data_IF_573248968319
#
_entry.id   IF_573248968319
#
_cell.length_a   1.000
_cell.length_b   1.000
_cell.length_c   1.000
_cell.angle_alpha   90.00
_cell.angle_beta   90.00
_cell.angle_gamma   90.00
#
_symmetry.space_group_name_H-M   'P 1'
#
loop_
_entity.id
_entity.type
_entity.pdbx_description
1 polymer ?
#
# COMPACT_ATOMS: atom_id res chain seq x y z
N UNK A 1 49.32 10.57 -8.25
CA UNK A 1 48.26 10.15 -7.03
C UNK A 1 46.94 9.89 -8.04
N UNK A 2 46.27 8.47 -8.02
CA UNK A 2 45.59 8.28 -8.64
C UNK A 2 44.65 8.11 -7.07
N UNK A 3 43.26 8.86 -6.76
CA UNK A 3 42.43 8.94 -5.73
C UNK A 3 41.86 7.71 -5.50
N UNK A 4 41.95 7.19 -4.23
CA UNK A 4 40.96 5.58 -3.74
C UNK A 4 39.65 5.83 -4.62
N UNK A 5 39.50 4.86 -5.20
CA UNK A 5 38.16 4.22 -6.41
C UNK A 5 37.42 3.73 -5.04
N UNK A 6 36.76 4.42 -4.14
CA UNK A 6 35.72 3.65 -2.92
C UNK A 6 34.86 2.95 -3.65
N UNK A 7 34.76 2.17 -3.66
CA UNK A 7 33.22 1.46 -4.71
C UNK A 7 32.21 2.08 -4.19
N UNK A 8 31.40 2.33 -5.07
CA UNK A 8 29.73 3.05 -4.87
C UNK A 8 29.16 2.42 -3.63
N UNK A 9 28.71 3.03 -2.93
CA UNK A 9 27.85 2.97 -2.31
C UNK A 9 25.96 1.74 -2.77
N UNK A 10 26.16 0.78 -2.27
CA UNK A 10 25.27 -0.30 -2.84
C UNK A 10 23.73 0.69 -1.71
N UNK A 11 22.92 1.20 -3.17
CA UNK A 11 21.45 1.65 -3.04
C UNK A 11 20.24 0.82 -2.85
N UNK A 12 19.71 0.08 -2.42
CA UNK A 12 18.56 -0.76 -3.04
C UNK A 12 17.13 -0.23 -2.43
N UNK A 13 16.20 -0.28 -3.53
CA UNK A 13 15.04 0.45 -3.58
C UNK A 13 14.45 -0.42 -3.98
N UNK A 14 12.97 -0.41 -3.50
CA UNK A 14 11.56 -1.36 -4.17
C UNK A 14 10.34 -0.67 -4.02
N UNK A 15 9.33 -0.81 -4.67
CA UNK A 15 8.29 0.52 -4.65
C UNK A 15 6.73 -0.47 -5.49
N UNK A 16 6.90 -1.71 -5.29
CA UNK A 16 5.70 -3.15 -5.71
C UNK A 16 4.27 -2.66 -5.54
N UNK A 17 3.72 -2.08 -6.88
CA UNK A 17 2.41 -2.64 -6.55
C UNK A 17 1.13 -1.33 -6.15
N UNK A 18 1.25 -0.17 -7.25
CA UNK A 18 -0.02 0.83 -6.64
C UNK A 18 0.79 2.34 -6.69
N UNK A 19 0.30 3.04 -6.39
CA UNK A 19 0.40 4.29 -6.30
C UNK A 19 1.53 4.61 -5.23
N UNK A 20 2.97 4.67 -5.57
CA UNK A 20 3.86 5.37 -4.78
C UNK A 20 4.51 6.26 -4.95
N UNK A 21 5.30 7.36 -4.80
CA UNK A 21 6.30 8.50 -4.78
C UNK A 21 7.60 7.95 -5.77
N UNK A 22 7.82 6.26 -5.13
CA UNK A 22 8.78 5.87 -5.70
C UNK A 22 8.57 5.47 -7.09
N UNK A 23 7.66 4.89 -7.74
CA UNK A 23 6.99 4.42 -8.67
C UNK A 23 7.12 5.43 -9.30
N UNK A 24 6.26 6.67 -9.03
CA UNK A 24 6.47 7.55 -10.04
C UNK A 24 7.94 8.30 -9.86
N UNK A 25 8.45 8.17 -8.93
CA UNK A 25 9.89 8.92 -9.46
C UNK A 25 10.61 7.78 -10.32
N UNK A 26 10.79 6.28 -10.60
CA UNK A 26 11.12 5.33 -11.20
C UNK A 26 10.72 5.87 -12.32
N UNK A 27 9.63 6.07 -12.65
CA UNK A 27 8.89 6.07 -14.11
C UNK A 27 9.04 7.32 -14.62
N UNK A 28 9.37 8.67 -14.47
CA UNK A 28 9.93 9.79 -14.75
C UNK A 28 11.81 9.73 -14.53
N UNK A 29 12.47 8.64 -14.17
CA UNK A 29 13.79 8.89 -14.53
C UNK A 29 14.43 9.20 -13.36
N UNK A 30 13.57 9.76 -12.40
CA UNK A 30 14.32 10.87 -11.36
C UNK A 30 15.36 10.36 -10.60
N UNK A 31 15.00 9.02 -10.04
CA UNK A 31 16.32 8.07 -9.28
C UNK A 31 17.23 7.78 -9.39
N UNK A 32 17.28 7.67 -11.34
CA UNK A 32 18.49 7.31 -11.99
C UNK A 32 18.94 8.40 -12.07
N UNK A 33 18.43 9.49 -12.39
CA UNK A 33 19.21 10.93 -12.88
C UNK A 33 19.66 11.14 -11.26
N UNK A 34 19.11 11.19 -10.10
CA UNK A 34 19.40 12.13 -8.76
C UNK A 34 20.96 11.12 -8.20
N UNK A 35 20.95 10.00 -8.75
CA UNK A 35 21.92 8.77 -8.40
C UNK A 35 22.87 8.57 -9.78
N UNK A 36 23.11 9.35 -10.30
CA UNK A 36 23.81 9.30 -12.23
C UNK A 36 25.62 9.93 -11.73
N UNK A 37 25.78 10.19 -10.41
CA UNK A 37 26.75 10.40 -10.49
C UNK A 37 28.22 9.42 -9.49
N UNK A 38 27.85 8.15 -10.08
CA UNK A 38 28.38 7.67 -9.70
C UNK A 38 29.44 7.12 -8.03
N UNK A 39 28.91 7.50 -7.04
CA UNK A 39 28.92 7.46 -6.04
C UNK A 39 27.83 6.33 -5.38
N UNK A 40 27.10 6.20 -5.81
CA UNK A 40 26.16 5.31 -5.70
C UNK A 40 25.47 4.66 -6.60
N UNK A 41 25.62 3.01 -6.31
CA UNK A 41 25.03 2.15 -7.10
C UNK A 41 23.47 1.53 -6.94
N UNK A 42 22.96 2.50 -7.15
CA UNK A 42 21.08 2.05 -7.30
C UNK A 42 20.73 1.13 -7.90
N UNK A 43 20.15 0.37 -7.07
CA UNK A 43 19.38 -1.14 -7.68
C UNK A 43 17.85 -1.03 -7.52
N UNK A 44 17.31 -1.98 -8.13
CA UNK A 44 16.04 -2.16 -7.80
C UNK A 44 15.87 -3.59 -7.04
N UNK A 45 15.20 -3.77 -6.03
CA UNK A 45 14.49 -5.17 -5.67
C UNK A 45 13.79 -6.04 -6.63
N UNK A 46 13.50 -6.00 -7.63
CA UNK A 46 12.52 -6.33 -8.66
C UNK A 46 13.65 -7.29 -8.85
N UNK A 47 14.91 -6.34 -9.92
CA UNK A 47 15.90 -6.66 -10.87
C UNK A 47 16.84 -7.84 -10.57
N UNK A 48 16.73 -8.31 -8.99
CA UNK A 48 17.82 -9.08 -8.31
C UNK A 48 17.39 -10.43 -8.75
N UNK A 49 18.69 -10.97 -8.83
CA UNK A 49 18.71 -12.08 -9.38
C UNK A 49 18.56 -13.46 -8.34
N UNK A 50 18.97 -12.98 -7.04
CA UNK A 50 18.49 -13.94 -5.83
C UNK A 50 16.65 -13.27 -5.61
N UNK A 51 16.31 -14.34 -5.08
CA UNK A 51 15.09 -14.76 -4.89
C UNK A 51 14.90 -14.17 -2.94
N UNK A 52 15.63 -14.57 -2.30
CA UNK A 52 15.95 -14.16 -0.99
C UNK A 52 16.21 -12.24 -0.86
N UNK A 53 17.39 -11.55 -2.08
CA UNK A 53 17.10 -9.98 -2.31
C UNK A 53 15.77 -9.83 -2.31
N UNK A 54 14.85 -10.48 -3.52
CA UNK A 54 13.48 -9.78 -4.08
C UNK A 54 12.81 -9.96 -2.75
N UNK A 55 12.85 -10.88 -1.99
CA UNK A 55 11.96 -11.34 -0.60
C UNK A 55 12.13 -9.66 0.25
N UNK A 56 13.30 -9.21 -0.09
CA UNK A 56 13.67 -8.02 0.53
C UNK A 56 12.33 -7.46 1.44
N UNK A 57 11.74 -7.17 -0.10
CA UNK A 57 10.70 -5.85 0.13
C UNK A 57 9.54 -6.81 1.12
N UNK A 58 9.00 -7.92 1.85
CA UNK A 58 8.60 -8.71 3.21
C UNK A 58 9.72 -8.30 3.99
N UNK A 59 11.01 -8.97 4.10
CA UNK A 59 11.54 -8.95 5.46
C UNK A 59 12.42 -8.28 5.74
N UNK A 60 12.69 -6.98 4.99
CA UNK A 60 13.59 -6.04 5.45
C UNK A 60 15.05 -6.44 5.49
N UNK A 61 15.48 -7.69 5.18
CA UNK A 61 16.61 -7.82 5.58
C UNK A 61 18.00 -7.56 4.61
N UNK A 62 17.68 -6.68 3.28
CA UNK A 62 18.43 -5.70 2.47
C UNK A 62 18.96 -5.14 3.10
N UNK A 63 20.35 -4.50 3.53
CA UNK A 63 21.16 -4.31 3.83
C UNK A 63 21.12 -2.81 3.06
N UNK A 64 20.73 -1.40 2.98
CA UNK A 64 20.86 -0.53 2.48
C UNK A 64 19.16 -0.18 1.24
N UNK A 65 18.42 -0.72 1.86
CA UNK A 65 17.04 -0.81 1.34
C UNK A 65 16.78 0.27 1.93
N UNK A 66 15.87 1.21 0.52
CA UNK A 66 14.68 1.90 1.07
C UNK A 66 13.52 1.75 -0.05
N UNK A 67 11.88 1.16 1.20
CA UNK A 67 11.26 0.80 0.72
C UNK A 67 9.90 1.16 0.70
N UNK A 68 9.25 1.84 -0.10
CA UNK A 68 7.91 2.12 -0.11
C UNK A 68 6.82 1.27 -0.50
N UNK A 69 6.05 0.71 0.32
CA UNK A 69 4.52 -0.18 -0.02
C UNK A 69 4.01 -0.22 1.26
N UNK A 70 3.34 -1.51 0.76
CA UNK A 70 1.78 -1.55 2.13
C UNK A 70 2.92 -1.88 3.18
N UNK A 71 1.82 -1.66 4.19
CA UNK A 71 2.06 -1.61 5.54
C UNK A 71 1.95 -3.10 6.26
N UNK A 72 1.45 -3.88 5.98
CA UNK A 72 1.35 -5.12 6.72
C UNK A 72 3.29 -5.43 6.79
N UNK A 73 3.84 -5.98 5.55
CA UNK A 73 4.91 -6.49 5.27
C UNK A 73 6.10 -5.63 6.34
N UNK A 74 6.30 -4.30 6.10
CA UNK A 74 7.16 -3.36 6.84
C UNK A 74 6.32 -3.39 8.76
N UNK A 75 5.40 -3.60 9.40
CA UNK A 75 4.83 -3.73 10.47
C UNK A 75 5.41 -5.01 10.83
N UNK A 76 4.85 -6.37 9.99
CA UNK A 76 5.88 -7.74 9.98
C UNK A 76 7.12 -7.83 10.35
N UNK A 77 7.66 -7.05 9.90
CA UNK A 77 9.21 -6.99 9.71
C UNK A 77 9.61 -6.64 11.23
N UNK A 78 9.15 -5.32 11.55
CA UNK A 78 9.29 -4.58 12.94
C UNK A 78 9.52 -5.53 13.89
N UNK A 79 8.01 -6.62 13.51
CA UNK A 79 7.69 -7.24 14.91
C UNK A 79 8.75 -8.70 14.99
N UNK A 80 9.08 -8.89 13.90
CA UNK A 80 10.39 -9.70 13.79
C UNK A 80 11.75 -9.31 14.02
N UNK A 81 11.84 -8.18 14.89
CA UNK A 81 13.13 -7.83 15.50
C UNK A 81 13.94 -7.36 14.17
N UNK A 82 13.64 -6.82 13.02
CA UNK A 82 14.03 -6.31 12.08
C UNK A 82 14.66 -4.15 12.28
N UNK A 83 15.61 -4.44 11.95
CA UNK A 83 15.83 -3.03 12.31
C UNK A 83 16.08 -1.45 11.35
N UNK A 84 14.82 -1.87 10.60
CA UNK A 84 14.21 -0.88 9.75
C UNK A 84 13.26 0.30 10.81
N UNK A 85 13.30 1.56 10.07
CA UNK A 85 12.96 2.86 10.69
C UNK A 85 12.05 3.07 9.53
N UNK A 86 10.66 3.86 9.53
CA UNK A 86 9.84 4.80 8.81
C UNK A 86 10.28 5.97 8.88
N UNK A 87 10.63 6.63 7.89
CA UNK A 87 11.48 7.70 7.34
C UNK A 87 10.14 8.99 6.76
N UNK A 88 9.38 8.03 6.38
CA UNK A 88 8.00 8.94 5.45
C UNK A 88 6.69 8.18 5.59
N UNK A 89 5.53 8.65 5.20
CA UNK A 89 4.17 7.90 5.32
C UNK A 89 3.57 8.58 4.05
N UNK A 90 2.94 7.71 3.01
CA UNK A 90 2.23 8.22 1.85
C UNK A 90 0.96 7.85 2.19
N UNK A 91 -0.18 8.88 1.91
CA UNK A 91 -1.77 8.52 2.56
C UNK A 91 -2.33 8.65 1.35
N UNK A 92 -2.19 7.00 0.53
CA UNK A 92 -2.76 7.13 -0.72
C UNK A 92 -4.77 6.45 -0.83
N UNK A 93 -5.43 7.03 -0.34
CA UNK A 93 -6.88 6.44 -0.69
C UNK A 93 -7.37 5.29 -1.96
N UNK A 94 -7.49 4.06 -1.46
CA UNK A 94 -7.97 3.21 -2.57
C UNK A 94 -9.04 2.11 -2.59
N UNK A 95 -9.63 2.05 -3.86
CA UNK A 95 -11.14 1.51 -3.54
C UNK A 95 -10.69 -0.18 -2.73
N UNK A 96 -11.92 -0.64 -1.96
CA UNK A 96 -11.57 -1.36 -0.63
C UNK A 96 -13.00 -1.91 -0.73
N UNK A 97 -13.07 -2.75 -1.33
CA UNK A 97 -15.15 -3.53 -1.44
C UNK A 97 -15.25 -4.51 -0.93
N UNK A 98 -16.43 -4.60 -0.59
CA UNK A 98 -16.94 -6.30 -0.19
C UNK A 98 -18.01 -6.34 -1.49
N UNK A 99 -17.56 -7.54 -1.89
CA UNK A 99 -18.41 -8.08 -3.05
C UNK A 99 -19.08 -9.37 -2.95
N UNK A 100 -20.08 -9.27 -3.60
CA UNK A 100 -21.17 -10.42 -3.73
C UNK A 100 -22.16 -11.11 -4.95
N UNK A 101 -22.06 -11.46 -5.29
CA UNK A 101 -23.15 -12.05 -6.38
C UNK A 101 -24.32 -11.24 -5.85
N UNK A 102 -25.09 -10.31 -7.48
CA UNK A 102 -26.19 -9.43 -7.28
C UNK A 102 -27.51 -10.34 -7.00
N UNK A 103 -27.72 -11.84 -7.18
CA UNK A 103 -28.51 -12.28 -6.68
C UNK A 103 -28.49 -13.14 -4.88
N UNK A 104 -27.67 -12.63 -4.73
CA UNK A 104 -27.46 -13.41 -2.98
C UNK A 104 -28.38 -12.26 -1.98
N UNK A 105 -29.24 -11.16 -2.47
CA UNK A 105 -29.72 -10.77 -1.25
C UNK A 105 -29.25 -10.60 0.02
N UNK A 106 -27.69 -9.92 -0.42
CA UNK A 106 -27.10 -9.61 0.18
C UNK A 106 -26.92 -7.79 0.26
N UNK A 107 -27.26 -6.75 1.03
CA UNK A 107 -27.32 -5.34 0.41
C UNK A 107 -26.45 -4.66 0.95
N UNK A 108 -26.38 -4.89 2.16
CA UNK A 108 -25.91 -4.38 3.56
C UNK A 108 -24.25 -4.89 4.16
N UNK A 109 -23.77 -4.30 5.14
CA UNK A 109 -22.76 -4.92 5.92
C UNK A 109 -23.82 -5.58 6.98
N UNK A 110 -24.74 -5.47 7.51
CA UNK A 110 -25.39 -6.33 8.39
C UNK A 110 -26.26 -7.52 7.83
N UNK A 111 -26.08 -7.43 6.71
CA UNK A 111 -26.67 -8.56 5.94
C UNK A 111 -25.80 -9.89 5.78
N UNK A 112 -24.48 -9.86 6.13
CA UNK A 112 -23.11 -10.59 6.29
C UNK A 112 -23.30 -11.72 7.06
N UNK A 113 -23.93 -11.28 8.39
CA UNK A 113 -24.27 -12.05 9.83
C UNK A 113 -24.89 -13.86 9.10
N UNK A 114 -23.83 -14.34 9.79
CA UNK A 114 -23.87 -15.67 9.21
C UNK A 114 -23.38 -16.24 7.65
N UNK A 115 -22.94 -15.04 7.15
CA UNK A 115 -22.30 -15.57 5.44
C UNK A 115 -21.37 -16.12 5.41
N UNK A 116 -21.58 -17.28 4.49
CA UNK A 116 -19.11 -17.52 4.16
C UNK A 116 -18.45 -16.29 3.96
N UNK A 117 -17.60 -15.81 4.40
CA UNK A 117 -16.82 -14.79 3.95
C UNK A 117 -15.53 -15.93 3.44
N UNK A 118 -15.24 -15.51 2.36
CA UNK A 118 -14.21 -15.69 1.25
C UNK A 118 -12.57 -15.18 2.06
N UNK A 119 -11.75 -15.84 2.57
CA UNK A 119 -10.78 -15.44 2.91
C UNK A 119 -9.31 -15.73 2.04
N UNK A 120 -8.30 -15.69 1.54
CA UNK A 120 -7.44 -15.98 0.66
C UNK A 120 -6.46 -16.53 1.26
N UNK A 121 -5.74 -17.84 0.94
CA UNK A 121 -4.94 -18.36 1.85
C UNK A 121 -3.55 -18.91 1.21
N UNK A 122 -3.10 -18.43 1.62
CA UNK A 122 -1.62 -18.73 1.13
C UNK A 122 -0.60 -19.64 2.34
N UNK A 123 0.01 -20.82 2.15
CA UNK A 123 0.33 -21.91 3.49
C UNK A 123 2.02 -21.50 2.97
N UNK A 124 2.29 -21.06 2.61
CA UNK A 124 4.48 -20.67 2.55
C UNK A 124 4.62 -19.40 2.64
N UNK A 125 3.57 -18.71 2.70
CA UNK A 125 3.93 -17.05 2.64
C UNK A 125 4.40 -16.47 3.96
N UNK A 126 5.77 -15.47 4.11
CA UNK A 126 6.82 -15.55 5.02
C UNK A 126 5.11 -14.45 6.02
N UNK A 127 4.85 -13.91 5.55
CA UNK A 127 3.42 -12.86 6.24
C UNK A 127 2.25 -13.19 4.98
N UNK A 128 1.13 -13.88 5.04
CA UNK A 128 0.10 -13.80 4.01
C UNK A 128 -0.41 -12.45 3.75
N UNK A 129 0.01 -11.04 3.38
CA UNK A 129 -0.58 -10.06 2.89
C UNK A 129 -1.91 -9.80 2.76
N UNK A 130 -2.40 -10.67 1.73
CA UNK A 130 -3.97 -10.51 0.94
C UNK A 130 -4.76 -11.52 2.21
N UNK A 131 -4.72 -12.07 2.62
CA UNK A 131 -5.47 -12.77 3.99
C UNK A 131 -5.34 -11.46 4.74
N UNK A 132 -4.57 -11.30 5.57
CA UNK A 132 -4.54 -9.77 6.41
C UNK A 132 -5.36 -9.25 5.63
N UNK A 133 -5.35 -8.29 4.92
CA UNK A 133 -6.06 -7.26 4.20
C UNK A 133 -7.20 -7.74 3.74
N UNK A 134 -7.87 -8.84 3.29
CA UNK A 134 -8.88 -9.49 3.21
C UNK A 134 -9.80 -8.88 4.73
N UNK A 135 -8.94 -10.21 5.19
CA UNK A 135 -9.67 -10.30 6.89
C UNK A 135 -9.83 -9.03 7.45
N UNK A 136 -8.88 -7.92 7.52
CA UNK A 136 -8.93 -6.06 7.69
C UNK A 136 -10.47 -5.64 6.79
N UNK A 137 -10.63 -5.94 5.77
CA UNK A 137 -11.65 -4.95 5.25
C UNK A 137 -13.10 -5.61 5.60
N UNK A 138 -13.00 -7.08 5.41
CA UNK A 138 -14.02 -7.85 6.07
C UNK A 138 -14.16 -7.62 8.34
N UNK A 139 -13.54 -7.22 8.89
CA UNK A 139 -13.76 -6.80 10.17
C UNK A 139 -14.49 -5.84 10.21
N UNK A 140 -13.60 -4.61 9.46
CA UNK A 140 -14.17 -3.41 9.48
C UNK A 140 -15.79 -3.14 8.87
N UNK A 141 -16.17 -4.15 8.00
CA UNK A 141 -17.40 -4.08 7.32
C UNK A 141 -18.08 -4.81 8.79
N UNK A 142 -17.77 -5.94 9.18
CA UNK A 142 -18.97 -6.57 10.12
C UNK A 142 -19.23 -5.57 11.33
N UNK A 143 -17.84 -4.43 11.95
CA UNK A 143 -18.52 -3.58 12.47
C UNK A 143 -19.30 -2.62 12.47
N UNK A 144 -19.28 -2.06 11.25
CA UNK A 144 -20.15 -1.02 10.47
C UNK A 144 -21.74 -2.03 10.45
N UNK A 145 -21.58 -3.32 10.39
CA UNK A 145 -23.05 -3.75 10.00
C UNK A 145 -23.31 -4.00 11.50
N UNK A 146 -22.30 -3.64 12.95
CA UNK A 146 -23.33 -4.11 14.24
C UNK A 146 -23.15 -5.27 14.10
N UNK A 147 -22.07 -6.44 13.92
CA UNK A 147 -21.67 -7.37 13.69
C UNK A 147 -20.27 -7.98 14.72
N UNK A 148 -20.03 -8.71 15.30
CA UNK A 148 -19.17 -8.95 15.63
C UNK A 148 -18.25 -10.20 15.34
N UNK A 149 -17.11 -9.41 14.49
CA UNK A 149 -16.15 -10.16 13.15
C UNK A 149 -15.99 -11.63 14.31
N UNK A 150 -15.64 -12.06 15.36
CA UNK A 150 -15.24 -13.22 15.70
C UNK A 150 -16.55 -14.16 15.88
N UNK A 151 -17.68 -13.91 15.38
CA UNK A 151 -18.32 -14.72 14.84
C UNK A 151 -18.69 -15.12 13.35
N UNK A 152 -17.42 -14.54 12.79
CA UNK A 152 -18.13 -14.53 11.17
C UNK A 152 -17.46 -16.00 10.64
N UNK A 153 -18.30 -16.55 9.79
CA UNK A 153 -17.70 -17.63 9.20
C UNK A 153 -16.96 -17.95 8.37
N UNK A 154 -15.83 -17.91 8.27
CA UNK A 154 -14.51 -17.95 7.40
C UNK A 154 -14.50 -19.05 6.92
N UNK A 155 -14.33 -19.02 5.11
CA UNK A 155 -13.96 -19.64 4.32
C UNK A 155 -12.48 -19.41 3.41
N UNK A 156 -11.72 -20.62 3.69
CA UNK A 156 -10.66 -20.14 3.21
C UNK A 156 -10.30 -20.91 1.62
N UNK A 157 -9.53 -19.80 0.77
CA UNK A 157 -9.83 -19.96 -0.91
C UNK A 157 -7.91 -20.00 -1.09
N UNK A 158 -7.91 -20.98 -1.25
CA UNK A 158 -5.97 -21.53 -1.40
C UNK A 158 -5.93 -20.79 -2.98
N UNK A 159 -4.56 -20.17 -2.64
CA UNK A 159 -3.56 -19.57 -3.53
C UNK A 159 -2.23 -20.12 -3.77
N UNK A 160 -2.15 -19.75 -5.09
CA UNK A 160 -0.71 -20.24 -5.34
C UNK A 160 0.40 -19.44 -4.28
N UNK A 161 1.88 -19.90 -4.13
CA UNK A 161 2.67 -19.07 -3.43
C UNK A 161 2.95 -18.09 -4.62
N UNK A 162 3.49 -17.11 -4.06
CA UNK A 162 4.23 -15.64 -4.75
C UNK A 162 5.55 -16.40 -5.79
N UNK A 163 5.36 -16.14 -6.95
CA UNK A 163 6.12 -16.51 -8.02
C UNK A 163 6.60 -15.18 -8.17
N UNK A 164 8.07 -15.40 -8.77
CA UNK A 164 8.57 -14.00 -9.38
C UNK A 164 9.29 -14.13 -10.67
N UNK A 165 9.68 -13.70 -11.87
CA UNK A 165 7.98 -12.57 -11.96
C UNK A 165 6.79 -13.02 -11.35
N UNK A 166 5.82 -12.33 -10.87
CA UNK A 166 4.68 -12.32 -10.75
C UNK A 166 3.73 -12.38 -12.12
N UNK A 167 3.50 -13.72 -12.88
CA UNK A 167 2.76 -14.22 -13.38
C UNK A 167 1.35 -13.02 -14.01
N UNK A 168 1.11 -12.09 -14.82
CA UNK A 168 0.29 -11.79 -15.25
C UNK A 168 -1.05 -12.27 -15.33
N UNK A 169 -1.46 -13.20 -15.38
CA UNK A 169 -2.28 -14.18 -15.70
C UNK A 169 -2.55 -14.54 -14.37
N UNK A 170 -2.20 -14.51 -13.29
CA UNK A 170 -3.10 -15.15 -12.27
C UNK A 170 -4.82 -14.90 -11.77
N UNK A 171 -5.07 -16.28 -12.19
CA UNK A 171 -6.92 -16.24 -11.72
C UNK A 171 -6.94 -15.36 -10.59
N UNK A 172 -8.00 -14.91 -10.84
CA UNK A 172 -8.76 -14.39 -9.69
C UNK A 172 -9.11 -15.32 -8.78
N UNK A 173 -8.76 -15.86 -7.74
CA UNK A 173 -9.39 -17.26 -7.24
C UNK A 173 -10.61 -16.74 -6.50
N UNK A 174 -10.99 -15.70 -5.50
CA UNK A 174 -11.83 -15.04 -5.02
C UNK A 174 -12.67 -15.03 -5.78
N UNK A 175 -13.36 -14.66 -6.90
CA UNK A 175 -13.68 -13.73 -7.83
C UNK A 175 -14.91 -15.61 -8.21
N UNK A 176 -13.47 -16.17 -8.51
CA UNK A 176 -14.48 -18.11 -8.90
C UNK A 176 -14.77 -18.25 -7.85
N UNK A 177 -14.40 -18.58 -6.73
CA UNK A 177 -15.02 -19.04 -5.83
C UNK A 177 -16.73 -18.26 -5.48
N UNK A 178 -16.52 -17.06 -5.43
CA UNK A 178 -17.79 -16.40 -5.10
C UNK A 178 -18.65 -16.70 -5.97
N UNK A 179 -18.31 -16.94 -7.76
CA UNK A 179 -18.99 -16.73 -8.62
C UNK A 179 -19.54 -18.63 -8.59
N UNK A 180 -18.88 -19.52 -8.15
CA UNK A 180 -19.09 -20.92 -8.11
C UNK A 180 -19.81 -20.75 -6.41
N UNK A 181 -20.57 -20.70 -5.85
CA UNK A 181 -21.23 -20.36 -4.85
C UNK A 181 -20.10 -20.63 -3.53
N UNK A 182 -19.28 -21.13 -3.91
CA UNK A 182 -18.50 -21.48 -2.70
C UNK A 182 -18.10 -20.87 -1.32
N UNK A 183 -18.08 -19.06 -1.52
CA UNK A 183 -18.56 -17.96 -0.95
C UNK A 183 -19.60 -17.46 -1.28
N UNK A 184 -19.88 -16.28 -0.06
CA UNK A 184 -21.72 -15.86 -0.29
C UNK A 184 -20.77 -13.79 -0.46
N UNK A 185 -19.39 -13.39 0.42
CA UNK A 185 -18.85 -12.63 0.16
C UNK A 185 -16.98 -12.79 0.09
N UNK A 186 -16.63 -12.02 -0.97
CA UNK A 186 -15.37 -11.50 -0.72
C UNK A 186 -14.58 -10.46 -1.18
N UNK A 187 -13.73 -10.15 0.08
CA UNK A 187 -13.24 -8.34 -0.30
C UNK A 187 -12.08 -8.29 -1.21
N UNK A 188 -11.88 -7.37 -1.95
CA UNK A 188 -10.96 -6.77 -3.07
C UNK A 188 -10.66 -5.36 -2.96
N UNK A 189 -9.55 -4.95 -3.57
CA UNK A 189 -9.27 -3.57 -3.34
C UNK A 189 -8.33 -3.15 -4.54
N UNK A 190 -7.88 -1.47 -4.51
CA UNK A 190 -7.17 -0.84 -5.62
C UNK A 190 -8.10 -1.33 -7.19
N UNK A 191 -7.22 -1.24 -8.22
CA UNK A 191 -7.80 -1.45 -9.39
C UNK A 191 -8.36 -2.12 -9.99
N UNK A 192 -7.94 -4.20 -9.28
CA UNK A 192 -8.87 -4.85 -8.74
C UNK A 192 -10.19 -4.92 -8.67
N UNK A 193 -9.74 -4.58 -7.62
CA UNK A 193 -11.74 -4.03 -6.69
C UNK A 193 -12.54 -3.62 -7.99
N UNK A 194 -11.87 -1.86 -8.21
CA UNK A 194 -12.75 -1.31 -9.02
C UNK A 194 -12.73 -1.64 -10.19
N UNK A 195 -12.15 -2.46 -10.99
CA UNK A 195 -12.66 -3.28 -12.22
C UNK A 195 -13.66 -4.55 -11.66
N UNK A 196 -13.67 -5.30 -10.95
CA UNK A 196 -14.45 -6.46 -10.15
C UNK A 196 -15.80 -5.95 -10.60
N UNK A 197 -15.68 -4.61 -9.73
CA UNK A 197 -17.29 -3.88 -9.04
C UNK A 197 -17.87 -3.56 -10.29
N UNK A 198 -17.53 -3.47 -11.38
CA UNK A 198 -18.09 -3.15 -13.15
C UNK A 198 -18.92 -4.43 -13.48
N UNK A 199 -18.29 -5.56 -13.02
CA UNK A 199 -19.05 -6.96 -13.70
C UNK A 199 -20.95 -6.77 -12.71
N UNK A 200 -21.55 -6.57 -13.60
CA UNK A 200 -23.20 -6.09 -13.72
C UNK A 200 -23.58 -7.56 -12.84
N UNK A 201 -22.53 -9.06 -12.86
CA UNK A 201 -23.51 -9.75 -11.94
C UNK A 201 -22.68 -10.17 -10.45
N UNK A 202 -22.42 -8.77 -10.32
CA UNK A 202 -22.06 -8.13 -9.21
C UNK A 202 -21.93 -7.32 -8.17
N UNK A 203 -22.30 -6.79 -6.69
CA UNK A 203 -22.79 -6.44 -5.76
C UNK A 203 -21.81 -5.77 -4.85
N UNK A 204 -21.41 -4.50 -4.73
CA UNK A 204 -20.69 -3.54 -3.73
C UNK A 204 -21.91 -3.63 -3.06
N UNK A 205 -21.25 -4.28 -1.32
CA UNK A 205 -21.99 -3.90 -0.27
C UNK A 205 -21.34 -3.08 0.52
N UNK A 206 -20.16 -2.74 0.06
CA UNK A 206 -19.96 -1.63 0.84
C UNK A 206 -17.99 -1.58 -0.02
N UNK A 207 -18.15 -0.19 0.11
CA UNK A 207 -16.74 0.55 -0.24
C UNK A 207 -16.03 1.11 0.77
N UNK A 208 -14.91 0.06 2.10
CA UNK A 208 -14.86 1.10 3.04
C UNK A 208 -13.57 2.40 2.87
N UNK A 209 -13.77 2.44 1.51
CA UNK A 209 -12.56 3.83 1.06
C UNK A 209 -13.39 5.30 1.22
N UNK A 210 -14.91 4.88 1.24
CA UNK A 210 -15.98 5.77 1.02
C UNK A 210 -16.04 6.12 2.90
N UNK A 211 -15.72 6.04 3.90
CA UNK A 211 -15.72 5.98 5.23
C UNK A 211 -14.98 7.41 5.99
N UNK A 212 -15.92 8.41 6.47
CA UNK A 212 -15.56 9.71 6.89
C UNK A 212 -14.20 9.44 7.90
N UNK A 213 -14.60 8.43 8.73
CA UNK A 213 -13.13 8.06 9.73
C UNK A 213 -12.28 7.57 8.90
N UNK A 214 -11.04 8.68 8.83
CA UNK A 214 -9.67 7.50 8.04
C UNK A 214 -9.47 6.17 8.69
N UNK A 215 -9.43 6.20 9.97
CA UNK A 215 -8.91 4.62 10.50
C UNK A 215 -9.80 3.58 10.41
N UNK A 216 -11.27 3.91 9.84
CA UNK A 216 -12.18 2.81 8.61
C UNK A 216 -11.33 2.86 7.52
N UNK A 217 -10.54 3.17 6.72
CA UNK A 217 -10.30 3.19 5.19
C UNK A 217 -9.20 2.78 5.40
N UNK A 218 -7.95 2.36 6.99
CA UNK A 218 -6.78 1.90 7.42
C UNK A 218 -6.63 0.54 6.58
N UNK A 219 -5.85 -0.24 6.03
CA UNK A 219 -5.57 -1.57 5.23
C UNK A 219 -4.48 -2.08 4.97
N UNK A 220 -4.15 -2.87 4.30
CA UNK A 220 -2.93 -2.93 3.46
C UNK A 220 -2.06 -1.87 2.60
N UNK A 221 -2.42 -1.26 1.81
CA UNK A 221 -2.36 -0.32 0.94
C UNK A 221 -2.68 1.12 1.47
N UNK A 222 -2.97 1.77 3.02
CA UNK A 222 -3.53 2.75 3.37
C UNK A 222 -3.08 3.21 4.68
N UNK A 223 -2.05 3.52 5.44
CA UNK A 223 -1.32 4.01 4.68
C UNK A 223 0.35 3.07 4.29
N UNK A 224 1.08 3.47 3.69
CA UNK A 224 1.94 3.35 2.88
C UNK A 224 3.10 3.86 3.79
N UNK A 225 4.14 2.61 4.70
CA UNK A 225 5.42 3.90 5.24
C UNK A 225 6.75 3.48 4.03
N UNK A 226 7.32 4.15 4.51
CA UNK A 226 8.95 4.73 3.48
C UNK A 226 9.41 4.42 4.42
N UNK A 227 10.04 2.93 4.46
CA UNK A 227 11.05 2.81 5.02
C UNK A 227 12.86 2.54 5.59
N UNK A 228 13.56 2.07 5.97
CA UNK A 228 14.78 2.37 5.95
C UNK A 228 15.93 1.61 6.86
N UNK A 229 16.89 0.72 6.28
CA UNK A 229 17.49 -0.19 7.44
C UNK A 229 18.36 0.61 8.06
N UNK A 230 17.96 1.19 9.28
CA UNK A 230 18.75 1.65 10.34
C UNK A 230 20.09 2.28 10.08
N UNK A 231 21.05 0.85 10.08
CA UNK A 231 22.92 1.06 9.89
C UNK A 231 23.26 1.76 8.72
N UNK A 232 22.49 1.62 7.47
CA UNK A 232 22.52 2.50 6.75
C UNK A 232 22.30 3.91 7.20
N UNK A 233 20.94 4.21 7.35
CA UNK A 233 20.41 5.38 7.39
C UNK A 233 21.67 6.46 8.28
N UNK A 234 22.40 5.68 9.56
CA UNK A 234 22.90 6.22 10.30
C UNK A 234 24.43 6.68 9.62
N UNK A 235 24.74 6.03 8.46
CA UNK A 235 26.12 5.80 7.90
C UNK A 235 26.28 6.67 6.72
N UNK A 236 25.25 7.03 6.28
CA UNK A 236 24.78 7.25 4.58
C UNK A 236 23.58 8.10 4.85
N UNK A 237 23.25 9.31 5.82
CA UNK A 237 22.12 10.08 6.13
C UNK A 237 22.20 11.10 4.49
N UNK A 238 23.19 11.11 3.94
CA UNK A 238 22.98 11.79 3.11
C UNK A 238 22.55 11.29 1.68
N UNK A 239 22.34 9.84 1.54
CA UNK A 239 22.02 9.38 -0.02
C UNK A 239 20.35 9.10 0.62
N UNK A 240 19.84 8.73 2.14
CA UNK A 240 18.49 8.67 2.62
C UNK A 240 17.49 9.99 2.28
N UNK A 241 18.49 11.29 2.80
CA UNK A 241 18.18 12.85 2.18
C UNK A 241 17.90 12.93 0.55
N UNK A 242 18.93 12.52 -0.30
CA UNK A 242 18.75 12.88 -1.75
C UNK A 242 17.33 11.89 -1.90
N UNK A 243 17.47 10.95 -1.38
CA UNK A 243 16.36 9.72 -2.31
C UNK A 243 14.84 10.54 -1.61
N UNK A 244 14.62 10.70 -0.44
CA UNK A 244 13.79 11.81 -0.03
C UNK A 244 13.05 13.22 -0.72
N UNK A 245 14.09 13.85 -1.14
CA UNK A 245 14.27 14.98 -1.79
C UNK A 245 13.35 14.74 -2.96
N UNK A 246 14.14 13.69 -4.08
CA UNK A 246 13.11 13.17 -5.12
C UNK A 246 12.01 12.53 -4.79
N UNK A 247 11.48 11.60 -3.95
CA UNK A 247 10.23 12.02 -3.62
C UNK A 247 9.43 13.24 -3.94
N UNK A 248 9.64 13.67 -2.99
CA UNK A 248 9.11 14.92 -2.65
C UNK A 248 8.63 15.90 -3.76
N UNK A 249 10.10 15.78 -4.90
CA UNK A 249 10.13 16.67 -5.91
C UNK A 249 8.72 15.74 -6.99
N UNK A 250 8.70 14.93 -6.70
CA UNK A 250 8.19 13.88 -7.62
C UNK A 250 6.51 13.80 -7.00
N UNK A 251 6.22 13.86 -6.11
CA UNK A 251 4.74 14.54 -5.73
C UNK A 251 4.56 15.98 -5.31
N UNK A 252 5.10 16.48 -5.73
CA UNK A 252 4.89 18.40 -6.33
C UNK A 252 4.70 18.16 -7.86
N UNK A 253 5.29 17.83 -8.56
CA UNK A 253 5.33 17.83 -9.81
C UNK A 253 3.71 16.95 -10.00
N UNK A 254 3.57 15.76 -9.34
CA UNK A 254 2.28 15.01 -9.19
C UNK A 254 0.88 15.90 -9.01
N UNK A 255 1.31 17.00 -8.02
CA UNK A 255 0.30 17.63 -7.80
C UNK A 255 -0.62 18.77 -8.62
N UNK A 256 0.47 19.08 -10.03
CA UNK A 256 0.19 20.03 -10.85
C UNK A 256 -0.10 19.13 -12.22
N UNK A 257 0.19 17.91 -12.16
CA UNK A 257 0.31 16.99 -13.42
C UNK A 257 -0.99 15.96 -13.18
N UNK A 258 -2.11 15.89 -12.66
CA UNK A 258 -2.77 14.74 -12.01
C UNK A 258 -3.39 14.30 -13.48
N UNK A 259 -3.89 14.55 -14.40
CA UNK A 259 -4.00 14.16 -15.62
C UNK A 259 -2.81 12.83 -16.11
N UNK A 260 -1.79 12.99 -15.93
CA UNK A 260 -0.56 12.42 -16.61
C UNK A 260 -0.43 11.21 -15.27
N UNK A 261 -0.80 11.37 -13.74
CA UNK A 261 -0.54 10.53 -12.68
C UNK A 261 -1.14 9.37 -13.60
N UNK A 262 -2.51 8.92 -13.35
CA UNK A 262 -2.95 7.62 -13.44
C UNK A 262 -2.61 6.54 -14.38
N UNK A 263 -1.83 7.02 -15.12
CA UNK A 263 -1.24 6.61 -16.66
C UNK A 263 0.29 5.88 -15.94
N UNK A 264 1.23 6.70 -15.25
CA UNK A 264 2.26 6.29 -14.60
C UNK A 264 2.08 5.16 -13.47
N UNK A 265 0.70 5.47 -12.73
CA UNK A 265 0.95 4.41 -12.16
C UNK A 265 0.52 2.98 -12.22
N UNK A 266 -0.56 3.28 -13.47
CA UNK A 266 -0.70 2.15 -14.31
C UNK A 266 0.49 1.50 -14.98
N UNK A 267 1.11 2.05 -15.08
CA UNK A 267 2.61 1.06 -15.65
C UNK A 267 3.72 0.38 -14.37
N UNK A 268 2.94 0.71 -13.03
CA UNK A 268 3.47 0.07 -11.86
C UNK A 268 2.53 -0.95 -11.57
N UNK A 269 1.30 -1.16 -12.36
CA UNK A 269 -0.27 -1.65 -11.86
C UNK A 269 -0.06 -2.87 -12.86
N UNK A 270 0.60 -3.66 -13.71
CA UNK A 270 0.29 -4.32 -14.60
C UNK A 270 -1.00 -4.64 -14.64
N UNK A 271 -1.86 -5.34 -16.07
CA UNK A 271 -3.17 -5.61 -16.16
C UNK A 271 -4.20 -4.82 -15.92
N UNK A 272 -3.77 -3.16 -15.57
CA UNK A 272 -5.26 -2.16 -15.00
C UNK A 272 -4.66 -1.13 -16.41
N UNK A 273 -5.72 -0.53 -16.59
CA UNK A 273 -5.72 0.55 -17.29
C UNK A 273 -5.78 2.04 -16.14
N UNK A 274 -5.35 3.18 -16.58
CA UNK A 274 -4.97 4.32 -16.12
C UNK A 274 -6.54 5.06 -15.19
N UNK A 275 -7.44 4.75 -16.63
CA UNK A 275 -8.97 4.94 -15.76
C UNK A 275 -9.55 3.82 -14.87
N UNK A 276 -8.98 2.62 -14.83
CA UNK A 276 -9.22 1.65 -13.57
C UNK A 276 -8.61 1.98 -12.34
N UNK A 277 -7.54 2.70 -12.42
CA UNK A 277 -6.41 2.66 -11.63
C UNK A 277 -6.94 4.37 -10.89
N UNK A 278 -7.35 5.51 -11.90
CA UNK A 278 -8.13 6.93 -11.46
C UNK A 278 -9.00 6.23 -10.79
N UNK A 279 -10.23 5.00 -11.15
CA UNK A 279 -11.50 4.79 -10.28
C UNK A 279 -11.45 4.46 -9.17
N UNK A 280 -10.16 3.46 -8.99
CA UNK A 280 -9.45 2.61 -7.89
C UNK A 280 -9.00 3.89 -6.11
N UNK A 281 -8.17 4.94 -6.92
CA UNK A 281 -7.76 5.92 -6.11
C UNK A 281 -8.59 6.99 -5.91
N UNK A 282 -9.10 7.73 -6.65
CA UNK A 282 -10.02 8.64 -6.84
C UNK A 282 -9.34 9.88 -7.40
N UNK A 283 -9.99 10.92 -7.78
CA UNK A 283 -9.50 11.85 -8.96
C UNK A 283 -8.17 13.13 -8.07
N UNK A 284 -7.97 12.69 -6.29
CA UNK A 284 -7.47 13.27 -5.83
C UNK A 284 -5.82 12.80 -5.57
N UNK A 285 -5.99 11.26 -6.27
CA UNK A 285 -4.65 10.37 -6.38
C UNK A 285 -3.23 11.37 -6.29
N UNK A 286 -3.14 12.56 -7.16
CA UNK A 286 -1.99 13.12 -7.59
C UNK A 286 -1.67 13.67 -6.57
N UNK A 287 -2.81 14.23 -5.94
CA UNK A 287 -1.86 15.12 -4.18
C UNK A 287 -1.78 14.40 -3.47
N UNK A 288 -2.27 13.03 -3.10
CA UNK A 288 -2.08 12.02 -2.41
C UNK A 288 -0.46 11.30 -2.20
N UNK A 289 0.85 11.88 -2.94
CA UNK A 289 1.96 10.94 -3.24
C UNK A 289 2.87 11.28 -2.20
N UNK A 290 2.90 13.18 -1.56
CA UNK A 290 3.59 13.39 -0.55
C UNK A 290 3.99 12.83 0.84
N UNK A 291 4.93 12.46 1.23
CA UNK A 291 5.35 11.66 2.39
C UNK A 291 4.72 12.74 3.24
N UNK A 292 4.70 12.36 4.85
CA UNK A 292 4.33 12.73 5.79
C UNK A 292 4.05 12.05 7.15
N UNK A 293 4.87 12.63 8.03
CA UNK A 293 4.57 11.98 9.46
C UNK A 293 3.49 12.61 10.79
N UNK A 294 2.76 13.21 9.89
CA UNK A 294 1.33 13.63 10.95
C UNK A 294 1.08 12.89 11.64
N UNK A 295 0.59 13.26 12.59
CA UNK A 295 -0.06 12.38 13.28
C UNK A 295 -1.19 11.39 13.39
N UNK A 296 -2.56 11.79 12.49
CA UNK A 296 -3.33 11.04 11.77
C UNK A 296 -2.66 9.58 10.98
N UNK A 297 -1.15 10.20 10.40
CA UNK A 297 -0.89 9.24 9.28
C UNK A 297 -0.19 7.96 10.05
N UNK A 298 0.79 8.59 11.30
CA UNK A 298 1.16 7.67 12.49
C UNK A 298 -0.12 6.71 13.14
N UNK A 299 -1.29 7.44 13.60
CA UNK A 299 -2.01 6.90 14.14
C UNK A 299 -2.88 5.59 12.99
N UNK A 300 -2.42 5.83 11.37
CA UNK A 300 -3.04 4.64 10.51
C UNK A 300 -2.13 3.56 10.65
N UNK A 301 -0.86 3.52 10.74
CA UNK A 301 0.18 2.41 11.23
C UNK A 301 -0.25 2.14 12.39
N UNK A 302 -0.54 2.88 13.41
CA UNK A 302 -0.79 2.24 14.62
C UNK A 302 -2.32 1.63 14.76
N UNK A 303 -3.11 1.65 13.83
CA UNK A 303 -4.20 0.90 14.35
C UNK A 303 -4.11 -0.12 13.41
N UNK A 304 -3.33 -0.74 12.27
CA UNK A 304 -3.34 -1.19 11.25
C UNK A 304 -2.11 -2.38 12.22
N UNK A 305 -1.30 -1.84 12.97
CA UNK A 305 -0.54 -2.72 14.15
C UNK A 305 -1.27 -3.51 14.73
N UNK A 306 -2.30 -2.55 15.74
CA UNK A 306 -3.09 -3.29 16.48
C UNK A 306 -4.29 -4.66 16.30
N UNK A 307 -4.39 -4.38 14.26
CA UNK A 307 -5.09 -5.33 14.48
C UNK A 307 -4.80 -6.95 13.81
N UNK A 308 -2.96 -6.59 13.54
CA UNK A 308 -2.41 -7.50 13.15
C UNK A 308 -2.23 -8.64 14.48
N UNK A 309 -1.40 -7.77 15.40
CA UNK A 309 -1.33 -8.02 16.48
C UNK A 309 -3.14 -9.13 17.39
N UNK A 310 -4.26 -8.71 17.07
CA UNK A 310 -5.26 -9.08 17.72
C UNK A 310 -5.57 -9.95 16.97
N UNK A 311 -5.43 -10.13 15.88
CA UNK A 311 -5.62 -10.85 14.93
C UNK A 311 -4.66 -12.28 14.57
N UNK A 312 -3.31 -11.98 15.33
CA UNK A 312 -2.04 -13.20 15.33
C UNK A 312 -1.45 -12.92 13.64
N UNK A 313 -1.44 -11.84 13.16
CA UNK A 313 -0.53 -11.80 12.19
C UNK A 313 0.78 -10.88 12.55
N UNK A 314 0.72 -11.01 13.80
CA UNK A 314 2.01 -10.55 14.57
C UNK A 314 1.93 -11.15 15.81
N UNK A 315 3.56 -11.99 16.12
CA UNK A 315 3.35 -12.48 17.83
C UNK A 315 3.97 -11.32 18.74
N UNK A 316 4.94 -10.08 18.14
CA UNK A 316 5.28 -9.25 19.28
C UNK A 316 4.60 -7.64 18.88
N UNK A 317 4.57 -7.32 20.08
CA UNK A 317 4.15 -5.59 20.17
C UNK A 317 5.32 -4.87 19.78
N UNK A 318 5.20 -3.77 19.44
CA UNK A 318 6.44 -2.73 19.47
C UNK A 318 6.12 -1.34 19.84
N UNK A 319 6.53 -0.52 20.21
CA UNK A 319 6.46 0.94 19.87
C UNK A 319 6.67 1.64 19.11
N UNK A 320 5.17 2.18 18.08
CA UNK A 320 4.92 2.93 17.20
C UNK A 320 6.17 4.05 16.94
N UNK A 321 5.99 4.88 17.94
CA UNK A 321 6.78 6.32 17.68
C UNK A 321 8.62 6.04 17.73
N UNK A 322 8.95 4.71 18.48
CA UNK A 322 9.81 4.40 18.47
C UNK A 322 10.48 3.81 17.15
N UNK A 323 9.36 3.57 16.17
CA UNK A 323 9.70 2.83 14.92
C UNK A 323 10.15 3.89 13.79
N UNK A 324 9.43 5.37 14.15
CA UNK A 324 9.89 6.64 13.43
C UNK A 324 10.88 7.21 13.58
N UNK A 325 11.76 7.85 12.44
CA UNK A 325 12.94 8.93 12.60
C UNK A 325 12.17 9.69 11.96
N UNK A 326 11.58 11.10 12.18
CA UNK A 326 11.14 12.37 11.59
C UNK A 326 13.16 12.78 11.01
N UNK A 327 13.44 13.01 11.20
CA UNK A 327 14.38 13.93 11.32
C UNK A 327 15.24 13.80 9.19
N UNK A 328 15.25 12.56 9.02
CA UNK A 328 15.65 12.76 7.42
C UNK A 328 14.41 13.53 6.75
N UNK A 329 13.30 13.25 6.73
CA UNK A 329 11.97 13.88 5.76
C UNK A 329 11.77 15.63 6.45
N UNK A 330 12.08 15.70 7.87
CA UNK A 330 11.98 17.15 8.25
C UNK A 330 13.45 18.02 7.76
N UNK A 331 14.30 17.80 7.64
CA UNK A 331 15.24 17.68 6.80
C UNK A 331 15.16 18.35 5.28
N UNK A 332 14.70 17.40 4.42
CA UNK A 332 14.31 17.81 3.02
C UNK A 332 13.23 19.18 2.96
N UNK A 333 12.47 18.74 3.88
CA UNK A 333 10.86 19.92 3.96
C UNK A 333 11.15 21.23 4.13
N UNK A 334 12.32 21.00 5.25
CA UNK A 334 12.77 22.79 5.39
C UNK A 334 13.56 23.34 4.20
N UNK A 335 14.38 22.64 3.63
CA UNK A 335 14.94 23.07 2.54
C UNK A 335 14.26 23.50 1.56
N UNK A 336 12.81 23.14 1.16
CA UNK A 336 11.98 23.73 0.15
C UNK A 336 10.71 23.92 0.29
N UNK A 337 10.59 24.29 1.57
CA UNK A 337 9.58 25.28 2.16
C UNK A 337 9.65 25.67 3.43
N UNK A 338 9.43 27.06 3.54
CA UNK A 338 9.00 27.92 4.90
C UNK A 338 7.80 27.86 5.35
N UNK A 339 6.83 27.70 4.66
CA UNK A 339 5.63 27.89 4.51
C UNK A 339 4.93 26.85 4.22
N UNK A 340 4.25 26.06 4.46
CA UNK A 340 2.82 25.25 4.32
C UNK A 340 2.35 23.91 5.35
N UNK A 341 1.65 24.85 6.45
CA UNK A 341 0.32 24.28 7.00
C UNK A 341 -1.09 24.87 6.25
N UNK A 342 -1.64 23.73 5.77
CA UNK A 342 -3.06 23.85 5.81
C UNK A 342 -3.94 22.62 5.45
N UNK A 343 -4.56 21.73 6.13
CA UNK A 343 -5.35 20.35 5.64
C UNK A 343 -6.84 21.31 5.41
N UNK A 344 -7.40 20.41 3.99
CA UNK A 344 -8.70 20.15 3.39
C UNK A 344 -9.23 18.85 3.56
N UNK A 345 -10.66 19.16 4.20
CA UNK A 345 -11.20 17.91 4.74
C UNK A 345 -12.27 16.62 3.62
N UNK A 346 -11.84 15.60 3.76
CA UNK A 346 -11.51 14.23 2.27
C UNK A 346 -12.79 14.06 2.07
N UNK A 347 -13.54 13.84 3.28
CA UNK A 347 -15.20 12.83 2.55
C UNK A 347 -16.06 13.46 1.73
N UNK A 348 -16.35 14.79 1.73
CA UNK A 348 -17.49 15.21 0.52
C UNK A 348 -17.05 15.51 -0.70
N UNK A 349 -15.55 15.18 -1.29
CA UNK A 349 -15.02 15.14 -2.17
C UNK A 349 -15.06 13.90 -3.15
N UNK A 350 -15.21 12.73 -2.49
CA UNK A 350 -14.78 11.64 -2.60
C UNK A 350 -16.47 10.93 -3.58
N UNK A 351 -17.17 11.58 -2.69
CA UNK A 351 -18.57 11.04 -3.11
C UNK A 351 -19.39 11.67 -4.41
N UNK A 352 -19.14 13.15 -4.50
CA UNK A 352 -19.30 14.15 -5.57
C UNK A 352 -18.31 12.86 -6.74
N UNK A 353 -17.35 13.05 -6.45
CA UNK A 353 -16.72 11.99 -7.80
C UNK A 353 -16.95 11.05 -8.31
N UNK A 354 -17.35 9.99 -7.33
CA UNK A 354 -18.53 8.78 -7.99
C UNK A 354 -19.65 9.23 -8.46
N UNK A 355 -20.01 9.80 -7.82
CA UNK A 355 -21.61 10.20 -8.81
C UNK A 355 -20.68 10.75 -10.41
N UNK A 356 -20.23 11.41 -10.53
CA UNK A 356 -19.91 12.12 -11.69
C UNK A 356 -19.43 11.06 -12.86
N UNK A 357 -18.75 9.84 -12.10
CA UNK A 357 -18.66 9.03 -12.93
C UNK A 357 -18.99 8.03 -13.49
N UNK A 358 -20.67 8.00 -12.53
CA UNK A 358 -21.47 6.68 -12.67
C UNK A 358 -22.40 7.68 -13.56
N UNK A 359 -22.46 8.49 -13.93
CA UNK A 359 -23.29 9.74 -14.37
C UNK A 359 -22.64 9.78 -15.92
N UNK A 360 -21.69 9.23 -16.39
CA UNK A 360 -21.50 8.83 -18.10
C UNK A 360 -21.34 7.51 -18.29
#
# INVERSE_FOLDING_TARGET
MTPPTHSPVELWYSHRGGATATGLAVQKGWLQEAFADGGTDLRALEDAASRDIRLAHYHHGQTGLIREGGNIAAIWARSEGQSAVVIGITWVDEYQGILVRRDSGIRTPADLRGRRLGLPLRRRALIDLQRASAQRGFVTALELGGLDPRMAKWVHIERPDFEFPQRLTARDVELDALRAGHVDAIFLRGAQGYAAVQDPALHEVIDLNCQDDPLKRVNHGTPRPITVDRAFLDRHPEIVRRYLAVLVKGARWAATHGDEVPTLVAADVPGHTAAEVLGAHGPLLHRSLLPSLRPSYVAGLAEQKRFLLEWRYIDHDFDIDQWIDPAPLADVLRIHHPDAHAGTPHAARWNIAKEQIHAR
#
